data_IF_738775892812
#
_entry.id   IF_738775892812
#
_cell.length_a   1.000
_cell.length_b   1.000
_cell.length_c   1.000
_cell.angle_alpha   90.00
_cell.angle_beta   90.00
_cell.angle_gamma   90.00
#
_symmetry.space_group_name_H-M   'P 1'
#
loop_
_entity.id
_entity.type
_entity.pdbx_description
1 polymer ?
#
# COMPACT_ATOMS: atom_id res chain seq x y z
N UNK A 1 -11.72 -26.68 -45.79
CA UNK A 1 -11.00 -26.34 -45.49
C UNK A 1 -11.30 -25.93 -43.72
N UNK A 2 -10.84 -26.67 -42.66
CA UNK A 2 -11.50 -26.40 -41.23
C UNK A 2 -10.24 -25.51 -40.79
N UNK A 3 -10.41 -24.18 -40.36
CA UNK A 3 -9.34 -23.49 -39.87
C UNK A 3 -9.26 -23.75 -37.87
N UNK A 4 -8.90 -24.75 -37.56
CA UNK A 4 -8.91 -24.65 -35.90
C UNK A 4 -8.30 -23.45 -35.34
N UNK A 5 -9.29 -22.89 -35.06
CA UNK A 5 -9.43 -21.72 -33.84
C UNK A 5 -9.03 -22.71 -32.52
N UNK A 6 -7.10 -22.25 -32.71
CA UNK A 6 -7.00 -23.11 -30.92
C UNK A 6 -7.07 -21.76 -29.88
N UNK A 7 -8.24 -21.42 -29.48
CA UNK A 7 -8.74 -20.63 -28.76
C UNK A 7 -7.76 -21.50 -27.20
N UNK A 8 -7.26 -20.42 -26.68
CA UNK A 8 -6.40 -21.30 -25.33
C UNK A 8 -7.20 -20.66 -24.06
N UNK A 9 -7.51 -21.54 -23.68
CA UNK A 9 -8.89 -22.01 -22.93
C UNK A 9 -7.95 -21.44 -21.28
N UNK A 10 -8.03 -20.52 -21.00
CA UNK A 10 -7.23 -20.25 -19.41
C UNK A 10 -8.58 -19.86 -18.41
N UNK A 11 -8.76 -20.45 -17.52
CA UNK A 11 -9.45 -20.71 -16.07
C UNK A 11 -9.21 -19.80 -14.67
N UNK A 12 -10.25 -18.67 -14.04
CA UNK A 12 -9.61 -18.08 -12.95
C UNK A 12 -10.99 -18.39 -12.00
N UNK A 13 -10.58 -18.68 -11.07
CA UNK A 13 -11.86 -18.60 -10.37
C UNK A 13 -11.38 -17.84 -8.81
N UNK A 14 -11.97 -16.50 -9.01
CA UNK A 14 -11.89 -15.55 -7.40
C UNK A 14 -12.47 -16.04 -6.08
N UNK A 15 -12.08 -16.46 -5.06
CA UNK A 15 -12.34 -16.79 -4.41
C UNK A 15 -12.08 -16.06 -3.01
N UNK A 16 -12.92 -15.38 -2.10
CA UNK A 16 -12.02 -14.59 -0.71
C UNK A 16 -10.83 -15.23 -0.11
N UNK A 17 -9.60 -14.23 -0.76
CA UNK A 17 -8.15 -14.99 -0.11
C UNK A 17 -7.59 -15.80 -0.64
N UNK A 18 -8.20 -16.65 -2.24
CA UNK A 18 -7.67 -17.66 -2.52
C UNK A 18 -8.10 -17.58 -3.77
N UNK A 19 -6.98 -17.08 -4.61
CA UNK A 19 -6.73 -17.31 -6.69
C UNK A 19 -6.39 -18.61 -6.46
N UNK A 20 -7.36 -19.38 -7.84
CA UNK A 20 -6.76 -20.25 -8.18
C UNK A 20 -6.26 -19.67 -9.76
N UNK A 21 -5.52 -20.20 -10.72
CA UNK A 21 -5.61 -19.90 -12.05
C UNK A 21 -4.67 -21.27 -12.80
N UNK A 22 -5.04 -21.81 -14.06
CA UNK A 22 -4.82 -22.86 -14.69
C UNK A 22 -4.59 -22.67 -16.01
N UNK A 23 -3.23 -22.19 -16.42
CA UNK A 23 -3.31 -22.39 -17.96
C UNK A 23 -2.70 -23.86 -19.00
N UNK A 24 -3.35 -23.82 -19.55
CA UNK A 24 -3.10 -25.19 -20.45
C UNK A 24 -2.48 -25.18 -21.41
N UNK A 25 -1.70 -23.89 -21.81
CA UNK A 25 -1.06 -23.23 -23.43
C UNK A 25 0.38 -23.67 -22.75
N UNK A 26 0.74 -23.18 -21.41
CA UNK A 26 2.11 -23.13 -20.68
C UNK A 26 1.94 -24.03 -19.88
N UNK A 27 2.47 -25.25 -20.18
CA UNK A 27 3.10 -26.20 -19.87
C UNK A 27 2.01 -26.99 -17.79
N UNK A 28 0.68 -26.61 -18.20
CA UNK A 28 0.01 -26.94 -17.37
C UNK A 28 0.45 -26.27 -15.72
N UNK A 29 0.68 -25.11 -15.80
CA UNK A 29 0.61 -24.20 -14.54
C UNK A 29 -0.39 -24.09 -13.79
N UNK A 30 -0.31 -23.98 -12.65
CA UNK A 30 -1.47 -23.91 -11.49
C UNK A 30 -0.50 -23.05 -10.39
N UNK A 31 -1.16 -21.74 -10.16
CA UNK A 31 -0.86 -20.86 -9.45
C UNK A 31 -1.65 -20.92 -8.47
N UNK A 32 -1.33 -20.83 -7.15
CA UNK A 32 -2.20 -20.52 -5.31
C UNK A 32 -2.00 -19.30 -4.70
N UNK A 33 -2.49 -18.68 -4.60
CA UNK A 33 -2.33 -17.23 -3.77
C UNK A 33 -3.15 -17.60 -2.57
N UNK A 34 -2.30 -17.41 -1.20
CA UNK A 34 -3.03 -17.45 -0.14
C UNK A 34 -3.19 -16.17 0.72
N UNK A 35 -4.00 -15.58 0.56
CA UNK A 35 -3.91 -14.10 1.31
C UNK A 35 -3.29 -12.98 0.25
N UNK A 36 -2.93 -12.25 0.99
CA UNK A 36 -1.40 -11.04 0.17
C UNK A 36 0.11 -11.93 0.61
N UNK A 37 0.22 -12.77 1.23
CA UNK A 37 1.68 -13.36 1.80
C UNK A 37 2.29 -14.61 1.57
N UNK A 38 1.06 -15.02 0.65
CA UNK A 38 2.02 -16.58 -0.23
C UNK A 38 1.56 -16.70 -1.62
N UNK A 39 2.55 -17.07 -2.06
CA UNK A 39 2.16 -17.64 -4.18
C UNK A 39 2.59 -18.81 -4.12
N UNK A 40 1.70 -19.40 -4.22
CA UNK A 40 2.39 -20.85 -4.68
C UNK A 40 2.59 -21.23 -6.47
N UNK A 41 3.36 -21.38 -7.22
CA UNK A 41 3.06 -21.52 -8.57
C UNK A 41 3.95 -23.05 -8.40
N UNK A 42 2.97 -24.02 -9.38
CA UNK A 42 3.25 -25.58 -9.73
C UNK A 42 3.09 -25.75 -11.31
N UNK A 43 4.19 -25.89 -11.63
CA UNK A 43 4.52 -26.71 -13.06
C UNK A 43 4.35 -27.82 -12.77
N UNK A 44 4.66 -29.13 -14.10
CA UNK A 44 4.70 -30.11 -14.42
C UNK A 44 5.82 -30.48 -14.01
N UNK A 45 7.03 -29.72 -13.77
CA UNK A 45 8.59 -30.40 -13.25
C UNK A 45 9.12 -29.25 -12.28
N UNK A 46 8.60 -27.99 -11.67
CA UNK A 46 9.21 -27.49 -10.96
C UNK A 46 7.98 -26.72 -9.97
N UNK A 47 7.83 -26.80 -8.41
CA UNK A 47 7.08 -25.66 -7.60
C UNK A 47 7.85 -24.74 -6.78
N UNK A 48 6.92 -23.44 -7.30
CA UNK A 48 8.13 -22.70 -6.55
C UNK A 48 6.64 -22.09 -5.27
N UNK A 49 7.68 -21.70 -4.45
CA UNK A 49 6.36 -21.03 -3.26
C UNK A 49 7.22 -18.72 -3.06
N UNK A 50 6.35 -18.45 -3.13
CA UNK A 50 6.88 -16.55 -2.94
C UNK A 50 6.47 -16.63 -2.26
N UNK A 51 6.83 -15.53 -0.85
CA UNK A 51 6.54 -15.86 0.24
C UNK A 51 6.37 -13.81 0.20
N UNK A 52 5.32 -13.11 0.03
CA UNK A 52 5.58 -11.87 0.28
C UNK A 52 5.58 -11.14 1.45
N UNK A 53 6.41 -10.14 1.28
CA UNK A 53 6.46 -9.42 2.89
C UNK A 53 6.01 -8.09 2.56
N UNK A 54 4.87 -7.48 3.04
CA UNK A 54 4.11 -6.20 2.70
C UNK A 54 4.40 -5.24 3.69
N UNK A 55 4.27 -3.95 3.37
CA UNK A 55 4.74 -2.30 4.45
C UNK A 55 2.92 -2.54 4.69
N UNK A 56 2.87 -1.41 5.87
CA UNK A 56 1.66 -1.01 6.98
C UNK A 56 0.47 -1.00 5.92
N UNK A 57 0.70 -0.73 4.74
CA UNK A 57 -0.42 -0.34 3.75
C UNK A 57 -0.78 -1.95 2.83
N UNK A 58 -0.17 -2.60 3.34
CA UNK A 58 -0.21 -4.29 2.43
C UNK A 58 0.41 -4.04 1.16
N UNK A 59 1.33 -3.04 0.50
CA UNK A 59 2.29 -3.06 -0.08
C UNK A 59 3.30 -4.25 -0.22
N UNK A 60 3.09 -5.29 -1.60
CA UNK A 60 4.60 -6.29 -1.58
C UNK A 60 5.62 -5.34 -1.61
N UNK A 61 6.58 -5.27 -0.71
CA UNK A 61 8.03 -4.85 -0.80
C UNK A 61 8.71 -5.76 -1.07
N UNK A 62 8.69 -7.11 -0.81
CA UNK A 62 9.96 -7.85 -0.93
C UNK A 62 9.13 -9.51 -1.20
N UNK A 63 9.58 -10.11 -2.02
CA UNK A 63 9.48 -12.12 -2.14
C UNK A 63 10.82 -12.41 -1.93
N UNK A 64 10.63 -13.52 -1.56
CA UNK A 64 11.65 -14.58 -0.99
C UNK A 64 10.87 -15.77 -1.39
N UNK A 65 12.06 -16.49 -1.42
CA UNK A 65 12.15 -18.21 -1.96
C UNK A 65 11.91 -19.10 -0.61
N UNK A 66 11.72 -20.38 -1.09
CA UNK A 66 11.64 -21.26 0.34
C UNK A 66 12.91 -21.46 1.02
N UNK A 67 13.99 -20.80 0.50
CA UNK A 67 15.39 -20.89 1.47
C UNK A 67 15.40 -19.48 1.71
N UNK A 68 14.42 -18.80 1.69
CA UNK A 68 14.76 -17.22 2.80
C UNK A 68 15.83 -16.40 1.74
N UNK A 69 15.94 -16.19 0.36
CA UNK A 69 16.65 -16.12 -1.00
C UNK A 69 15.55 -14.60 -1.65
N UNK A 70 16.19 -13.49 -1.59
CA UNK A 70 15.69 -12.76 -2.45
C UNK A 70 15.03 -12.76 -3.17
N UNK A 71 13.95 -12.85 -4.31
CA UNK A 71 13.27 -13.06 -5.69
C UNK A 71 13.20 -11.61 -5.83
N UNK A 72 12.51 -11.01 -5.54
CA UNK A 72 12.31 -9.70 -5.85
C UNK A 72 12.00 -8.34 -4.72
N UNK A 73 12.62 -7.16 -5.40
CA UNK A 73 12.23 -6.42 -3.94
C UNK A 73 11.88 -4.88 -5.05
N UNK A 74 10.67 -4.37 -4.37
CA UNK A 74 10.00 -3.14 -4.85
C UNK A 74 9.61 -2.14 -3.53
N UNK A 75 9.90 -0.47 -4.17
CA UNK A 75 9.52 0.50 -3.23
C UNK A 75 8.40 1.01 -4.49
N UNK A 76 7.60 2.14 -3.66
CA UNK A 76 6.43 2.83 -4.10
C UNK A 76 6.62 4.57 -3.76
N UNK A 77 6.31 5.05 -4.88
CA UNK A 77 5.75 6.44 -4.44
C UNK A 77 4.10 6.41 -3.75
N UNK A 78 3.49 7.71 -3.00
CA UNK A 78 2.48 7.34 -2.41
C UNK A 78 1.38 7.33 -2.86
N UNK A 79 1.31 7.15 -4.12
CA UNK A 79 0.05 6.77 -4.80
C UNK A 79 0.17 5.47 -5.81
N UNK A 80 1.26 4.33 -5.58
CA UNK A 80 1.27 3.16 -6.13
C UNK A 80 2.03 3.48 -7.62
N UNK A 81 2.96 4.08 -8.00
CA UNK A 81 4.00 4.18 -8.82
C UNK A 81 5.16 3.62 -8.76
N UNK A 82 5.48 2.11 -9.31
CA UNK A 82 7.31 2.39 -8.43
C UNK A 82 7.95 2.95 -8.71
N UNK A 83 9.18 3.27 -7.62
CA UNK A 83 9.86 4.07 -7.42
C UNK A 83 11.18 3.22 -7.74
N UNK A 84 11.66 1.85 -7.26
CA UNK A 84 12.46 0.81 -7.29
C UNK A 84 12.33 -0.47 -7.45
N UNK A 85 12.45 -0.95 -8.19
CA UNK A 85 12.02 -2.67 -8.56
C UNK A 85 13.60 -3.08 -9.17
N UNK A 86 14.06 -4.45 -8.21
CA UNK A 86 15.30 -5.22 -8.50
C UNK A 86 15.27 -6.60 -8.11
N UNK A 87 15.76 -7.26 -8.96
CA UNK A 87 15.71 -8.57 -8.67
C UNK A 87 16.91 -9.16 -9.29
N UNK A 88 17.03 -10.50 -8.80
CA UNK A 88 18.56 -11.76 -9.77
C UNK A 88 17.86 -11.49 -11.34
N UNK A 89 16.85 -12.18 -11.28
CA UNK A 89 16.38 -12.90 -12.46
C UNK A 89 15.24 -12.05 -12.82
N UNK A 90 15.37 -11.34 -13.99
CA UNK A 90 14.10 -10.13 -14.60
C UNK A 90 12.85 -10.87 -14.69
N UNK A 91 13.25 -12.40 -15.24
CA UNK A 91 11.73 -13.01 -15.34
C UNK A 91 10.85 -13.46 -14.34
N UNK A 92 11.40 -13.30 -13.23
CA UNK A 92 10.91 -13.99 -11.70
C UNK A 92 10.39 -12.51 -10.95
N UNK A 93 11.48 -11.47 -11.57
CA UNK A 93 10.61 -9.84 -11.28
C UNK A 93 9.45 -9.91 -12.31
N UNK A 94 9.20 -9.96 -12.95
CA UNK A 94 8.04 -9.96 -13.58
C UNK A 94 6.94 -10.59 -13.99
N UNK A 95 7.19 -12.10 -12.92
CA UNK A 95 5.77 -12.53 -12.77
C UNK A 95 5.43 -11.91 -11.29
N UNK A 96 6.21 -10.46 -10.90
CA UNK A 96 5.50 -10.12 -9.88
C UNK A 96 3.98 -9.50 -10.03
N UNK A 97 2.81 -10.03 -9.45
CA UNK A 97 1.22 -9.35 -10.19
C UNK A 97 0.56 -8.60 -9.07
N UNK A 98 1.35 -9.05 -7.88
CA UNK A 98 0.48 -8.15 -6.52
C UNK A 98 1.31 -7.26 -5.92
N UNK A 99 1.06 -5.76 -6.11
CA UNK A 99 2.48 -5.08 -5.69
C UNK A 99 1.69 -4.31 -4.78
N UNK A 100 1.35 -3.01 -5.21
CA UNK A 100 0.47 -1.87 -3.98
C UNK A 100 -0.60 -1.77 -3.55
N UNK A 101 -0.52 -1.69 -2.03
CA UNK A 101 -1.77 -2.44 -1.52
C UNK A 101 -2.97 -3.42 -1.79
N UNK A 102 -1.51 -4.40 -2.03
CA UNK A 102 -1.78 -5.93 -2.28
C UNK A 102 -3.17 -5.94 -3.65
N UNK A 103 -3.05 -4.88 -4.36
CA UNK A 103 -3.52 -5.01 -5.68
C UNK A 103 -2.84 -5.49 -6.86
N UNK A 104 -3.46 -5.76 -7.42
CA UNK A 104 -2.86 -6.87 -9.07
C UNK A 104 -2.98 -5.30 -10.32
N UNK A 105 -1.57 -5.45 -10.75
CA UNK A 105 -0.90 -4.52 -11.32
C UNK A 105 -0.70 -4.65 -12.99
N UNK A 106 -1.70 -4.43 -14.11
CA UNK A 106 -1.53 -5.17 -15.48
C UNK A 106 -0.41 -4.02 -15.74
N UNK A 107 1.37 -4.76 -16.24
CA UNK A 107 2.20 -4.36 -16.25
C UNK A 107 2.28 -3.46 -17.91
N UNK A 108 1.13 -3.77 -18.87
CA UNK A 108 1.34 -3.48 -20.15
C UNK A 108 0.26 -2.17 -20.20
N UNK A 109 -0.63 -1.97 -19.17
CA UNK A 109 -1.30 -1.03 -18.99
C UNK A 109 -0.47 0.13 -17.82
N UNK A 110 -0.20 -0.24 -17.18
CA UNK A 110 0.21 0.04 -15.69
C UNK A 110 -1.12 0.48 -14.64
N UNK A 111 -2.07 0.01 -15.21
CA UNK A 111 -2.85 0.26 -13.90
C UNK A 111 -3.30 -0.72 -12.85
N UNK A 112 -3.28 -0.31 -12.11
CA UNK A 112 -3.99 -1.57 -11.09
C UNK A 112 -5.40 -1.51 -10.70
N UNK A 113 -5.79 -2.76 -10.69
CA UNK A 113 -7.33 -3.45 -10.58
C UNK A 113 -7.47 -3.27 -9.03
N UNK A 114 -8.64 -2.71 -8.98
CA UNK A 114 -9.20 -2.46 -7.20
C UNK A 114 -10.61 -3.17 -7.09
N UNK A 115 -11.05 -3.86 -7.84
CA UNK A 115 -12.19 -4.80 -8.08
C UNK A 115 -13.30 -3.76 -8.94
N UNK A 116 -13.69 -1.97 -8.53
CA UNK A 116 -14.88 -1.92 -8.87
C UNK A 116 -13.86 -0.95 -10.18
N UNK A 117 -12.43 -0.05 -9.63
CA UNK A 117 -12.07 0.58 -10.65
C UNK A 117 -10.60 0.31 -10.75
N UNK A 118 -9.98 1.28 -11.81
CA UNK A 118 -9.13 0.83 -12.01
C UNK A 118 -8.11 2.12 -11.51
N UNK A 119 -6.77 1.92 -10.57
CA UNK A 119 -5.94 3.41 -10.14
C UNK A 119 -4.97 3.73 -11.48
N UNK A 120 -4.54 4.85 -11.79
CA UNK A 120 -3.84 5.32 -12.69
C UNK A 120 -2.70 6.08 -11.58
N UNK A 121 -1.59 5.18 -11.16
CA UNK A 121 -0.41 5.49 -10.05
C UNK A 121 0.14 7.24 -10.75
N UNK A 122 0.42 6.92 -11.81
CA UNK A 122 0.90 8.37 -12.61
C UNK A 122 -0.20 9.64 -12.46
N UNK A 123 -0.97 9.04 -12.31
CA UNK A 123 -2.68 10.12 -12.39
C UNK A 123 -2.82 10.83 -11.15
N UNK A 124 -2.26 9.33 -10.18
CA UNK A 124 -2.82 10.09 -8.73
C UNK A 124 -4.22 9.78 -8.19
N UNK A 125 -4.75 9.34 -9.40
CA UNK A 125 -6.71 9.10 -9.48
C UNK A 125 -7.09 7.95 -9.90
N UNK A 126 -8.34 8.08 -9.66
CA UNK A 126 -8.98 6.69 -10.24
C UNK A 126 -9.39 7.30 -11.63
N UNK A 127 -9.35 6.22 -13.29
CA UNK A 127 -9.15 6.36 -14.03
C UNK A 127 -11.02 6.58 -14.63
N UNK A 128 -12.19 6.39 -13.58
CA UNK A 128 -13.28 6.26 -14.08
C UNK A 128 -13.97 7.17 -12.56
N UNK A 129 -15.23 7.45 -12.31
CA UNK A 129 -15.76 7.82 -11.83
C UNK A 129 -16.53 6.82 -10.37
N UNK A 130 -16.99 7.22 -9.42
CA UNK A 130 -17.29 6.05 -8.34
C UNK A 130 -18.82 6.06 -8.50
N UNK A 131 -19.24 4.75 -9.58
CA UNK A 131 -20.47 4.45 -9.06
C UNK A 131 -21.31 4.19 -7.99
N UNK A 132 -20.47 4.19 -6.63
CA UNK A 132 -21.11 4.71 -5.89
C UNK A 132 -22.22 6.20 -5.50
N UNK A 133 -21.57 6.87 -6.19
CA UNK A 133 -21.56 8.22 -6.32
C UNK A 133 -20.73 8.76 -5.16
N UNK A 134 -21.33 10.08 -4.52
CA UNK A 134 -20.29 11.09 -3.31
C UNK A 134 -20.82 10.71 -2.29
N UNK A 135 -19.94 9.13 -1.77
CA UNK A 135 -19.91 8.26 -0.56
C UNK A 135 -19.07 8.66 0.33
N UNK A 136 -17.72 8.98 -0.82
CA UNK A 136 -16.38 9.71 -0.34
C UNK A 136 -16.35 10.96 -0.60
N UNK A 137 -16.74 11.54 -0.82
CA UNK A 137 -17.25 13.12 -1.33
C UNK A 137 -17.20 13.27 -2.66
N UNK A 138 -17.32 14.97 -3.11
CA UNK A 138 -18.16 15.18 -4.37
C UNK A 138 -17.23 15.00 -5.55
N UNK A 139 -15.94 14.68 -5.08
CA UNK A 139 -14.88 14.04 -5.72
C UNK A 139 -14.64 12.42 -6.71
N UNK A 140 -15.44 12.29 -7.57
CA UNK A 140 -15.56 10.62 -7.56
C UNK A 140 -14.14 9.88 -8.27
N UNK A 141 -13.14 10.68 -8.49
CA UNK A 141 -11.90 10.39 -9.36
C UNK A 141 -10.62 10.45 -7.81
N UNK A 142 -11.51 11.06 -6.59
CA UNK A 142 -10.42 10.95 -5.96
C UNK A 142 -9.69 9.40 -5.42
N UNK A 143 -8.60 9.64 -5.12
CA UNK A 143 -7.64 8.01 -4.65
C UNK A 143 -7.59 8.30 -3.53
N UNK A 144 -8.84 7.63 -2.10
CA UNK A 144 -8.22 7.56 -0.50
C UNK A 144 -8.08 9.00 -0.06
N UNK A 145 -9.26 10.23 -0.56
CA UNK A 145 -9.10 11.43 -0.15
C UNK A 145 -7.84 12.05 -0.20
N UNK A 146 -7.00 11.76 -0.74
CA UNK A 146 -5.66 12.78 -1.20
C UNK A 146 -4.55 12.04 -0.14
N UNK A 147 -4.55 10.91 0.66
CA UNK A 147 -3.90 10.60 1.70
C UNK A 147 -3.46 9.38 1.77
N UNK A 148 -2.98 8.81 0.65
CA UNK A 148 -2.50 7.55 0.46
C UNK A 148 -1.36 6.67 1.38
N UNK A 149 -0.87 7.67 2.20
CA UNK A 149 0.13 7.62 3.19
C UNK A 149 -0.71 6.82 4.63
N UNK A 150 -2.03 6.74 4.29
CA UNK A 150 -2.84 6.49 5.90
C UNK A 150 -3.78 5.80 5.35
N UNK A 151 -4.38 5.56 4.22
CA UNK A 151 -5.69 5.05 3.68
C UNK A 151 -5.51 4.18 3.08
N UNK A 152 -6.22 2.42 2.54
CA UNK A 152 -5.80 2.00 1.29
C UNK A 152 -7.57 2.31 0.84
N UNK A 153 -7.41 1.44 -0.64
CA UNK A 153 -9.05 1.24 -1.04
C UNK A 153 -9.34 -0.42 -1.03
N UNK A 154 -10.20 -1.44 -0.42
CA UNK A 154 -9.72 -2.49 -0.88
C UNK A 154 -10.52 -3.63 -2.10
N UNK A 155 -11.89 -2.50 -2.00
CA UNK A 155 -13.02 -2.81 -3.32
C UNK A 155 -12.39 -1.66 -4.67
N UNK A 156 -12.37 -0.66 -4.57
CA UNK A 156 -12.45 0.41 -5.04
C UNK A 156 -13.64 1.02 -5.10
N UNK A 157 -14.03 1.15 -3.77
CA UNK A 157 -15.37 1.90 -3.72
C UNK A 157 -15.49 2.81 -2.17
N UNK A 158 -14.53 2.58 -1.10
CA UNK A 158 -14.78 3.22 -0.03
C UNK A 158 -13.21 2.88 0.47
N UNK A 159 -12.65 4.31 0.89
CA UNK A 159 -11.40 3.58 1.56
C UNK A 159 -11.53 2.99 3.57
N UNK A 160 -10.21 2.80 4.00
CA UNK A 160 -10.32 2.47 4.94
C UNK A 160 -9.09 2.56 5.61
N UNK A 161 -8.27 2.62 7.11
CA UNK A 161 -8.13 2.28 7.35
C UNK A 161 -7.14 1.19 8.01
N UNK A 162 -5.18 0.40 7.19
CA UNK A 162 -5.80 -0.63 7.29
C UNK A 162 -5.42 -1.46 8.89
N UNK A 163 -5.64 -2.43 9.05
CA UNK A 163 -5.88 -2.55 10.73
C UNK A 163 -4.35 -2.24 11.52
N UNK A 164 -3.49 -2.95 10.69
CA UNK A 164 -2.24 -2.75 11.25
C UNK A 164 -1.69 -0.74 11.58
N UNK A 165 -2.55 -0.29 11.51
CA UNK A 165 -2.24 1.40 11.49
C UNK A 165 -3.55 1.96 12.29
N UNK A 166 -4.19 0.99 13.19
CA UNK A 166 -4.91 1.49 13.55
C UNK A 166 -4.14 1.72 15.29
N UNK A 167 -3.99 3.29 15.61
CA UNK A 167 -3.66 3.43 17.28
C UNK A 167 -3.95 2.81 18.11
N UNK A 168 -3.09 2.76 18.89
CA UNK A 168 -3.86 1.79 19.77
C UNK A 168 -4.50 3.51 20.79
N UNK A 169 -5.41 3.80 21.81
CA UNK A 169 -5.84 4.93 22.63
C UNK A 169 -4.99 5.37 22.83
N UNK A 170 -4.57 6.80 22.38
CA UNK A 170 -3.78 7.52 22.95
C UNK A 170 -2.40 7.87 22.11
N UNK A 171 -2.17 7.45 21.03
CA UNK A 171 -0.94 7.43 20.18
C UNK A 171 -1.17 8.97 19.23
N UNK A 172 -0.23 9.63 19.00
CA UNK A 172 -0.10 10.96 17.77
C UNK A 172 -0.63 10.39 15.98
N UNK A 173 -1.97 10.72 16.15
CA UNK A 173 -1.70 10.30 14.18
C UNK A 173 -1.40 11.22 13.72
N UNK A 174 -0.43 11.63 13.48
CA UNK A 174 0.56 12.43 12.58
C UNK A 174 0.03 12.44 10.92
N UNK A 175 -0.92 11.17 10.44
CA UNK A 175 -0.94 11.53 9.14
C UNK A 175 -2.08 11.88 8.66
N UNK A 176 -3.18 12.18 9.86
CA UNK A 176 -4.33 12.58 9.93
C UNK A 176 -4.23 14.23 9.21
N UNK A 177 -5.31 14.75 8.77
CA UNK A 177 -5.47 15.99 7.94
C UNK A 177 -5.39 16.98 9.44
N UNK A 178 -4.87 18.10 9.67
CA UNK A 178 -5.14 18.91 10.56
C UNK A 178 -6.84 20.11 10.28
N UNK A 179 -7.60 18.95 9.81
CA UNK A 179 -8.70 19.93 10.09
C UNK A 179 -9.34 19.70 10.76
N UNK A 180 -9.59 20.78 11.98
CA UNK A 180 -11.37 20.96 12.61
C UNK A 180 -11.13 19.61 14.55
N UNK A 181 -9.95 20.01 15.15
CA UNK A 181 -10.32 19.62 16.61
C UNK A 181 -11.43 19.71 17.29
N UNK A 182 -12.05 18.95 17.04
CA UNK A 182 -13.76 18.65 18.05
C UNK A 182 -13.18 17.23 18.37
N UNK A 183 -12.21 16.30 18.51
CA UNK A 183 -12.10 14.77 18.97
C UNK A 183 -10.82 14.68 19.34
N UNK A 184 -9.77 15.01 18.86
CA UNK A 184 -8.41 15.10 19.31
C UNK A 184 -8.55 15.20 21.17
N UNK A 185 -9.26 14.40 21.42
CA UNK A 185 -9.01 14.15 23.03
C UNK A 185 -6.83 14.44 23.61
N UNK A 186 -6.06 14.22 21.94
CA UNK A 186 -5.25 14.56 22.54
C UNK A 186 -4.42 15.98 21.94
N UNK A 187 -5.05 17.04 21.98
CA UNK A 187 -4.88 18.62 22.37
C UNK A 187 -4.53 18.95 23.42
N UNK A 188 -2.97 18.45 23.81
CA UNK A 188 -2.35 18.86 24.74
C UNK A 188 -2.64 19.20 26.16
N UNK A 189 -3.54 18.11 26.98
CA UNK A 189 -3.69 18.08 28.27
C UNK A 189 -2.48 18.25 29.25
N UNK A 190 -1.48 18.64 28.94
CA UNK A 190 -0.63 19.37 30.19
C UNK A 190 -0.34 20.66 30.69
N UNK A 191 -1.42 20.95 31.58
CA UNK A 191 -1.99 22.28 31.92
C UNK A 191 -0.47 22.71 32.57
N UNK A 192 0.81 21.86 33.17
CA UNK A 192 1.54 22.25 33.70
C UNK A 192 2.30 22.11 33.14
N UNK A 193 3.04 21.64 31.85
CA UNK A 193 3.39 21.88 30.90
C UNK A 193 3.62 23.56 29.66
N UNK A 194 2.55 23.63 29.64
CA UNK A 194 2.11 25.25 29.24
C UNK A 194 2.05 26.14 29.84
N UNK A 195 1.73 26.23 31.28
CA UNK A 195 1.89 27.00 32.83
C UNK A 195 3.82 27.49 32.60
N UNK A 196 4.57 26.01 32.46
CA UNK A 196 5.90 26.03 32.88
C UNK A 196 6.38 27.07 30.80
N UNK A 197 5.80 26.80 29.64
CA UNK A 197 6.41 27.36 28.85
C UNK A 197 5.69 28.69 28.55
N UNK A 198 4.71 29.14 29.39
CA UNK A 198 4.38 30.13 29.58
C UNK A 198 5.31 30.97 30.63
N UNK A 199 5.30 30.22 31.73
CA UNK A 199 6.60 31.10 32.52
C UNK A 199 7.75 31.58 31.90
N UNK A 200 8.39 30.69 31.50
CA UNK A 200 9.74 30.88 30.86
C UNK A 200 9.49 31.54 29.78
N UNK A 201 8.84 31.86 28.69
CA UNK A 201 8.60 32.94 27.92
C UNK A 201 8.20 34.42 28.56
N UNK A 202 7.51 34.17 29.75
CA UNK A 202 7.13 35.75 30.59
C UNK A 202 8.35 35.76 31.15
N UNK A 203 9.32 35.36 31.77
CA UNK A 203 10.43 35.28 32.97
C UNK A 203 11.43 35.30 32.22
N UNK A 204 11.80 34.86 30.94
CA UNK A 204 13.42 34.58 30.18
C UNK A 204 13.17 35.95 29.60
N UNK A 205 14.29 37.32 29.69
CA UNK A 205 14.54 38.65 28.82
C UNK A 205 14.64 37.94 27.47
N UNK A 206 14.36 38.73 26.23
CA UNK A 206 14.14 38.17 24.74
C UNK A 206 15.58 38.11 24.59
N UNK A 207 16.17 38.86 25.02
CA UNK A 207 18.13 38.98 24.78
C UNK A 207 19.20 37.91 25.31
N UNK A 208 18.64 36.45 25.91
CA UNK A 208 18.78 35.64 25.75
C UNK A 208 19.35 34.17 24.60
N UNK A 209 18.44 34.56 23.71
CA UNK A 209 18.46 33.69 22.81
C UNK A 209 19.50 33.31 22.07
N UNK A 210 20.59 34.07 22.51
CA UNK A 210 22.40 33.44 21.27
C UNK A 210 23.04 32.73 22.34
N UNK A 211 22.33 32.31 23.67
CA UNK A 211 23.27 31.21 24.50
C UNK A 211 23.81 29.74 23.42
N UNK A 212 22.45 29.25 23.07
CA UNK A 212 22.50 28.01 22.53
C UNK A 212 23.54 28.11 21.56
N UNK A 213 24.90 27.41 21.62
CA UNK A 213 25.79 26.69 21.06
C UNK A 213 25.92 25.38 20.30
N UNK A 214 27.36 24.88 19.75
CA UNK A 214 27.45 23.75 19.75
C UNK A 214 27.78 22.75 20.84
N UNK A 215 28.18 23.61 22.13
CA UNK A 215 28.70 23.24 22.87
C UNK A 215 27.09 22.61 24.15
N UNK A 216 26.58 22.88 23.88
CA UNK A 216 25.20 22.92 24.98
C UNK A 216 24.29 21.40 24.67
N UNK A 217 24.92 20.43 25.68
CA UNK A 217 24.31 19.48 26.07
C UNK A 217 22.98 19.30 26.58
N UNK A 218 22.40 18.69 26.60
CA UNK A 218 20.50 18.58 26.96
C UNK A 218 20.17 17.47 27.94
N UNK A 219 20.39 17.33 29.22
CA UNK A 219 19.81 16.50 30.08
C UNK A 219 18.66 15.77 29.91
#
# INVERSE_FOLDING_TARGET
MVESNNQTQSQRDYLPSLDLATNQAKQQSSTLHIGTHILGESSKDNTQTRYQLNSHLQSNTLELNDKAQTLSYEHYYPYGGTTIIAGKDKTQVQQKRYRYTGKERDDSSGLSYYGARYLAPWLTRWISPDSAGAVDGLNLYVYVGNNPLKYTDPTGYVQVIPVDMRPPYGEIDVLSPIEGTYQNNNLFYFPEAYERLENIVRTYPADKLNLLNNNTEFL
#
